data_IF_147965100011
#
_entry.id   IF_147965100011
#
_cell.length_a   1.000
_cell.length_b   1.000
_cell.length_c   1.000
_cell.angle_alpha   90.00
_cell.angle_beta   90.00
_cell.angle_gamma   90.00
#
_symmetry.space_group_name_H-M   'P 1'
#
loop_
_entity.id
_entity.type
_entity.pdbx_description
1 polymer ?
#
# COMPACT_ATOMS: atom_id res chain seq x y z
N UNK A 1 13.97 -24.16 33.26
CA UNK A 1 14.91 -23.62 31.91
C UNK A 1 15.33 -24.67 30.81
N UNK A 2 15.18 -24.16 29.86
CA UNK A 2 15.53 -25.80 28.56
C UNK A 2 16.66 -24.84 27.84
N UNK A 3 17.99 -26.18 28.03
CA UNK A 3 19.29 -26.07 28.07
C UNK A 3 19.55 -25.29 26.35
N UNK A 4 20.00 -24.11 26.25
CA UNK A 4 20.36 -23.22 25.33
C UNK A 4 21.01 -23.96 24.06
N UNK A 5 21.85 -25.10 24.49
CA UNK A 5 22.63 -26.16 23.81
C UNK A 5 21.55 -27.01 22.72
N UNK A 6 20.64 -27.45 23.76
CA UNK A 6 19.74 -28.52 23.21
C UNK A 6 18.42 -27.55 22.35
N UNK A 7 18.18 -26.34 22.44
CA UNK A 7 17.20 -26.23 21.14
C UNK A 7 18.18 -25.16 20.44
N UNK A 8 19.39 -24.71 20.09
CA UNK A 8 20.25 -24.59 19.14
C UNK A 8 20.56 -25.67 18.05
N UNK A 9 20.61 -26.61 18.90
CA UNK A 9 20.67 -28.04 18.12
C UNK A 9 20.08 -28.29 17.12
N UNK A 10 18.79 -28.59 18.02
CA UNK A 10 17.22 -28.87 17.33
C UNK A 10 17.08 -28.21 16.19
N UNK A 11 17.33 -26.41 16.50
CA UNK A 11 16.81 -25.77 15.43
C UNK A 11 18.01 -25.93 13.89
N UNK A 12 19.23 -26.22 14.40
CA UNK A 12 20.03 -26.28 13.30
C UNK A 12 20.06 -27.36 12.36
N UNK A 13 19.07 -28.49 12.96
CA UNK A 13 19.25 -29.28 12.31
C UNK A 13 17.31 -29.41 11.50
N UNK A 14 16.85 -28.55 11.96
CA UNK A 14 15.52 -28.36 11.66
C UNK A 14 15.55 -27.65 10.50
N UNK A 15 16.33 -26.49 10.21
CA UNK A 15 16.63 -25.32 9.74
C UNK A 15 17.39 -25.86 8.36
N UNK A 16 18.71 -26.77 8.52
CA UNK A 16 19.18 -27.03 7.74
C UNK A 16 17.83 -27.90 6.59
N UNK A 17 17.39 -28.54 7.36
CA UNK A 17 15.96 -29.84 6.29
C UNK A 17 15.89 -29.23 5.61
N UNK A 18 15.40 -27.73 6.33
CA UNK A 18 14.38 -26.80 6.03
C UNK A 18 15.10 -26.41 4.43
N UNK A 19 15.98 -26.26 4.57
CA UNK A 19 17.10 -25.69 3.28
C UNK A 19 17.65 -26.63 2.51
N UNK A 20 17.23 -28.12 2.50
CA UNK A 20 17.39 -29.01 1.98
C UNK A 20 19.01 -29.27 1.60
N UNK A 21 19.32 -28.99 2.66
CA UNK A 21 20.88 -29.03 3.16
C UNK A 21 21.51 -30.45 3.64
N UNK A 22 22.42 -31.69 3.20
CA UNK A 22 23.06 -32.38 3.46
C UNK A 22 23.80 -31.83 5.04
N UNK A 23 24.16 -32.43 6.15
CA UNK A 23 25.19 -31.88 7.02
C UNK A 23 26.55 -31.83 6.60
N UNK A 24 26.76 -32.52 5.25
CA UNK A 24 28.42 -32.50 4.86
C UNK A 24 28.23 -30.74 3.83
N UNK A 25 26.77 -30.63 3.02
CA UNK A 25 26.62 -29.50 2.32
C UNK A 25 26.81 -28.42 3.40
N UNK A 26 26.30 -28.42 4.62
CA UNK A 26 26.43 -27.41 5.57
C UNK A 26 28.14 -27.12 5.66
N UNK A 27 28.71 -28.56 6.11
CA UNK A 27 29.74 -28.43 6.83
C UNK A 27 30.64 -27.59 6.20
N UNK A 28 30.78 -27.69 4.46
CA UNK A 28 31.80 -27.01 3.45
C UNK A 28 31.11 -25.52 3.38
N UNK A 29 30.29 -25.38 3.44
CA UNK A 29 29.23 -24.28 3.31
C UNK A 29 30.01 -23.34 4.80
N UNK A 30 30.22 -23.83 5.93
CA UNK A 30 30.65 -23.14 6.86
C UNK A 30 32.07 -23.55 7.41
N UNK A 31 32.75 -23.88 5.60
CA UNK A 31 33.94 -24.16 6.36
C UNK A 31 34.66 -25.62 7.48
N UNK A 32 33.80 -25.96 7.81
CA UNK A 32 34.21 -26.91 9.00
C UNK A 32 34.18 -28.07 8.34
N UNK A 33 34.21 -29.42 9.58
CA UNK A 33 34.20 -31.06 8.96
C UNK A 33 32.82 -31.27 9.17
N UNK A 34 32.42 -32.32 8.52
CA UNK A 34 30.86 -32.76 9.00
C UNK A 34 30.87 -33.06 10.62
N UNK A 35 32.26 -33.90 11.18
CA UNK A 35 31.73 -34.54 12.81
C UNK A 35 31.36 -33.03 13.32
N UNK A 36 31.74 -31.73 12.83
CA UNK A 36 31.22 -30.77 13.80
C UNK A 36 30.13 -30.39 13.69
N UNK A 37 29.50 -30.42 12.55
CA UNK A 37 27.87 -30.10 12.30
C UNK A 37 27.21 -31.34 12.61
N UNK A 38 27.60 -32.38 13.09
CA UNK A 38 27.12 -33.89 13.75
C UNK A 38 27.32 -33.19 15.63
N UNK A 39 28.25 -33.04 15.77
CA UNK A 39 27.63 -32.66 17.41
C UNK A 39 27.33 -31.48 17.26
N UNK A 40 26.90 -30.60 16.71
CA UNK A 40 26.15 -29.32 17.02
C UNK A 40 24.54 -29.67 16.89
N UNK A 41 24.48 -30.62 16.22
CA UNK A 41 22.90 -31.32 15.85
C UNK A 41 22.83 -32.41 16.82
N UNK A 42 23.55 -32.55 17.39
CA UNK A 42 23.52 -33.77 18.47
C UNK A 42 23.68 -33.33 19.90
N UNK A 43 23.74 -31.88 19.97
CA UNK A 43 23.83 -31.21 21.38
C UNK A 43 25.29 -31.46 21.96
N UNK A 44 25.93 -32.50 21.36
CA UNK A 44 27.24 -32.94 21.85
C UNK A 44 28.45 -31.64 21.57
N UNK A 45 28.22 -30.40 21.34
CA UNK A 45 28.83 -29.11 21.19
C UNK A 45 28.13 -28.26 20.47
N UNK A 46 28.62 -26.96 20.74
CA UNK A 46 27.66 -25.86 20.28
C UNK A 46 28.47 -25.34 19.22
N UNK A 47 28.27 -24.46 18.37
CA UNK A 47 28.84 -24.13 17.12
C UNK A 47 29.59 -22.71 17.95
N UNK A 48 30.86 -22.43 17.68
CA UNK A 48 31.27 -20.96 17.74
C UNK A 48 30.62 -19.56 17.35
N UNK A 49 30.19 -18.79 17.94
CA UNK A 49 29.19 -17.51 17.97
C UNK A 49 29.54 -16.98 16.36
N UNK A 50 30.58 -17.22 16.33
CA UNK A 50 31.00 -16.40 14.19
C UNK A 50 30.31 -17.51 13.37
N UNK A 51 30.20 -18.47 13.57
CA UNK A 51 28.73 -19.50 12.78
C UNK A 51 27.66 -19.17 12.59
N UNK A 52 27.26 -18.39 13.67
CA UNK A 52 25.92 -18.20 13.81
C UNK A 52 25.08 -17.16 12.73
N UNK A 53 25.94 -16.17 12.36
CA UNK A 53 25.47 -14.97 11.17
C UNK A 53 25.00 -16.13 10.01
N UNK A 54 26.72 -16.67 10.28
CA UNK A 54 26.79 -17.51 8.65
C UNK A 54 25.51 -18.80 8.24
N UNK A 55 25.12 -19.43 9.50
CA UNK A 55 24.10 -20.00 9.82
C UNK A 55 23.66 -18.94 9.23
N UNK A 56 22.70 -18.31 9.81
CA UNK A 56 21.30 -17.14 9.73
C UNK A 56 21.04 -17.19 8.38
N UNK A 57 22.67 -16.63 7.77
CA UNK A 57 22.49 -16.32 6.10
C UNK A 57 22.25 -17.93 5.62
N UNK A 58 22.77 -18.99 5.31
CA UNK A 58 22.37 -19.93 4.83
C UNK A 58 21.05 -20.69 4.75
N UNK A 59 20.37 -20.24 6.25
CA UNK A 59 19.58 -20.88 6.23
C UNK A 59 18.25 -19.77 6.25
N UNK A 60 18.59 -18.53 5.94
CA UNK A 60 17.62 -17.52 5.21
C UNK A 60 16.76 -17.19 7.07
N UNK A 61 17.45 -17.47 8.03
CA UNK A 61 16.55 -16.96 9.40
C UNK A 61 17.21 -15.95 9.84
N UNK A 62 16.80 -15.51 11.02
CA UNK A 62 16.97 -14.68 12.27
C UNK A 62 18.16 -15.42 12.85
N UNK A 63 19.06 -14.79 13.55
CA UNK A 63 20.03 -15.70 14.94
C UNK A 63 19.29 -15.62 15.73
N UNK A 64 18.24 -15.04 16.39
CA UNK A 64 17.19 -15.35 17.24
C UNK A 64 16.15 -16.56 17.32
N UNK A 65 15.84 -16.78 15.83
CA UNK A 65 15.44 -17.75 15.53
C UNK A 65 15.91 -19.26 15.47
N UNK A 66 17.40 -19.20 15.44
CA UNK A 66 17.88 -20.14 16.26
C UNK A 66 18.13 -20.59 17.98
N UNK A 67 17.49 -19.52 18.16
CA UNK A 67 17.46 -19.91 19.92
C UNK A 67 15.76 -20.26 19.75
N UNK A 68 15.08 -20.36 19.43
CA UNK A 68 13.38 -20.09 19.58
C UNK A 68 12.54 -18.86 20.16
N UNK A 69 13.40 -18.03 20.16
CA UNK A 69 13.34 -16.29 20.15
C UNK A 69 12.24 -16.31 19.09
N UNK A 70 11.00 -16.35 19.85
CA UNK A 70 9.95 -15.20 19.06
C UNK A 70 11.01 -13.81 18.44
N UNK A 71 11.40 -13.72 17.22
CA UNK A 71 11.31 -12.08 16.50
C UNK A 71 9.73 -11.75 16.51
N UNK A 72 10.07 -10.54 18.18
CA UNK A 72 8.77 -9.61 17.39
C UNK A 72 9.44 -8.67 16.63
N UNK A 73 8.53 -8.80 15.70
CA UNK A 73 8.14 -8.27 14.37
C UNK A 73 7.62 -6.97 14.44
N UNK A 74 7.77 -6.35 15.53
CA UNK A 74 7.81 -4.97 15.74
C UNK A 74 8.97 -4.63 15.66
N UNK A 75 9.42 -3.87 13.96
CA UNK A 75 10.75 -3.40 13.90
C UNK A 75 11.15 -2.52 14.43
N UNK A 76 12.11 -2.97 15.39
CA UNK A 76 13.17 -1.99 16.09
C UNK A 76 14.06 -1.84 14.76
N UNK A 77 14.21 -0.13 14.33
CA UNK A 77 14.59 -0.18 13.46
C UNK A 77 16.17 -0.01 13.53
N UNK A 78 16.23 0.05 15.21
CA UNK A 78 17.88 0.04 15.52
C UNK A 78 19.44 -0.63 15.28
N UNK A 79 18.91 -1.61 14.01
CA UNK A 79 19.62 -2.60 13.29
C UNK A 79 19.35 -3.01 12.01
N UNK A 80 18.39 -2.15 11.25
CA UNK A 80 18.58 -1.92 10.13
C UNK A 80 20.35 -1.63 9.70
N UNK A 81 20.57 -2.52 8.05
CA UNK A 81 21.87 -2.76 7.79
C UNK A 81 21.65 -0.56 6.81
N UNK A 82 22.87 -0.38 7.37
CA UNK A 82 23.09 1.20 7.11
C UNK A 82 22.57 1.16 5.51
N UNK A 83 21.65 1.87 5.32
CA UNK A 83 21.21 2.12 4.07
C UNK A 83 21.87 2.97 3.33
N UNK A 84 22.72 2.77 2.22
CA UNK A 84 23.48 3.03 1.72
C UNK A 84 23.04 4.84 1.01
N UNK A 85 22.26 5.44 1.79
CA UNK A 85 22.44 7.22 1.59
C UNK A 85 22.09 7.69 3.57
N UNK A 86 22.16 9.14 3.48
CA UNK A 86 22.15 9.62 4.42
C UNK A 86 20.58 9.91 5.22
N UNK A 87 20.35 9.52 6.57
CA UNK A 87 19.21 10.02 7.48
C UNK A 87 18.66 11.40 6.81
N UNK A 88 17.81 11.34 5.59
CA UNK A 88 17.18 12.60 5.03
C UNK A 88 15.55 12.35 5.00
N UNK A 89 14.92 13.76 4.46
CA UNK A 89 13.80 13.19 4.30
C UNK A 89 13.07 13.50 2.64
N UNK A 90 13.71 12.55 1.85
CA UNK A 90 13.33 11.88 0.55
C UNK A 90 13.38 10.35 0.55
N UNK A 91 11.39 10.75 0.29
CA UNK A 91 11.23 8.91 -0.13
C UNK A 91 11.83 8.29 -1.26
N UNK A 92 12.03 7.04 -0.68
CA UNK A 92 12.79 6.52 -1.72
C UNK A 92 11.80 4.94 -2.04
N UNK A 93 11.87 4.26 -3.31
CA UNK A 93 11.56 3.23 -3.62
C UNK A 93 12.58 2.33 -3.37
N UNK A 94 12.73 1.39 -3.16
CA UNK A 94 13.65 0.36 -2.77
C UNK A 94 13.21 -1.33 -3.26
N UNK A 95 14.13 -2.07 -4.66
CA UNK A 95 13.73 -3.05 -4.82
C UNK A 95 14.83 -4.20 -3.72
N UNK A 96 14.31 -5.15 -3.04
CA UNK A 96 15.31 -5.73 -2.39
C UNK A 96 15.05 -7.33 -2.92
N UNK A 97 15.89 -7.98 -2.88
CA UNK A 97 16.09 -9.83 -2.81
C UNK A 97 16.81 -9.75 -1.55
N UNK A 98 15.95 -10.64 -0.33
CA UNK A 98 15.88 -10.88 1.07
C UNK A 98 16.62 -9.63 1.43
N UNK A 99 18.31 -9.37 1.66
CA UNK A 99 18.38 -8.14 2.47
C UNK A 99 18.96 -7.87 1.26
N UNK A 100 19.62 -7.82 0.11
CA UNK A 100 20.29 -7.37 -0.65
C UNK A 100 19.08 -6.40 -1.86
N UNK A 101 20.07 -4.84 -0.97
CA UNK A 101 19.25 -3.60 -2.26
C UNK A 101 19.54 -4.53 -4.17
N UNK A 102 18.46 -4.45 -4.83
CA UNK A 102 18.96 -4.19 -5.90
C UNK A 102 18.67 -3.19 -6.68
N UNK A 103 17.77 -2.46 -6.32
CA UNK A 103 18.04 -0.74 -7.05
C UNK A 103 17.38 0.46 -5.55
N UNK A 104 17.64 1.02 -5.81
CA UNK A 104 17.07 2.03 -5.19
C UNK A 104 17.12 3.30 -6.00
N UNK A 105 15.72 4.29 -5.36
CA UNK A 105 15.48 5.45 -6.40
C UNK A 105 15.02 6.54 -5.63
N UNK A 106 15.28 7.73 -5.61
CA UNK A 106 14.51 8.78 -5.13
C UNK A 106 13.32 9.20 -6.10
N UNK A 107 12.26 8.99 -5.16
CA UNK A 107 10.83 9.17 -5.43
C UNK A 107 10.33 10.92 -5.59
N UNK A 108 10.82 11.35 -6.43
CA UNK A 108 10.42 12.44 -6.63
C UNK A 108 9.28 13.02 -7.37
N UNK A 109 8.07 13.64 -6.74
CA UNK A 109 6.73 14.15 -7.04
C UNK A 109 6.00 13.07 -8.11
N UNK A 110 5.95 12.19 -8.46
CA UNK A 110 5.28 11.20 -9.41
C UNK A 110 5.38 9.84 -9.17
N UNK A 111 5.40 9.25 -8.42
CA UNK A 111 5.37 7.83 -7.69
C UNK A 111 3.48 7.71 -7.87
N UNK A 112 2.83 6.35 -8.32
CA UNK A 112 2.05 6.30 -8.55
C UNK A 112 2.08 4.79 -8.03
N UNK A 113 1.01 4.42 -7.23
CA UNK A 113 0.95 3.17 -6.62
C UNK A 113 -0.35 2.53 -7.39
N UNK A 114 0.10 1.63 -8.23
CA UNK A 114 -0.35 0.87 -9.23
C UNK A 114 -0.81 -0.32 -9.23
N UNK A 115 -2.48 -0.84 -9.14
CA UNK A 115 -3.08 -2.17 -8.37
C UNK A 115 -3.58 -2.56 -9.87
N UNK A 116 -3.25 -3.75 -10.08
CA UNK A 116 -4.10 -4.54 -11.13
C UNK A 116 -5.02 -5.49 -10.37
N UNK A 117 -6.41 -5.05 -10.32
CA UNK A 117 -7.71 -5.65 -10.35
C UNK A 117 -7.89 -4.78 -9.18
N UNK A 118 -9.39 -5.95 -8.64
CA UNK A 118 -10.08 -5.34 -7.24
C UNK A 118 -9.21 -5.14 -6.23
N UNK A 119 -9.45 -3.71 -5.39
CA UNK A 119 -8.99 -3.40 -4.07
C UNK A 119 -9.85 -3.27 -2.44
N UNK A 120 -9.41 -3.23 -2.10
CA UNK A 120 -10.64 -2.77 -0.80
C UNK A 120 -9.14 -1.71 0.46
N UNK A 121 -9.94 -0.75 0.59
CA UNK A 121 -8.95 0.38 1.51
C UNK A 121 -7.93 0.66 1.01
N UNK A 122 -7.98 1.80 -0.05
CA UNK A 122 -6.52 2.09 -0.66
C UNK A 122 -6.26 3.16 -0.15
N UNK A 123 -4.69 3.29 0.15
CA UNK A 123 -4.63 4.50 1.16
C UNK A 123 -2.55 4.79 1.16
N UNK A 124 -2.21 5.65 0.30
CA UNK A 124 -0.99 6.30 0.06
C UNK A 124 -0.96 7.88 -0.25
N UNK A 125 0.26 8.04 0.16
CA UNK A 125 0.78 9.42 -0.08
C UNK A 125 1.68 10.16 -1.47
N UNK A 126 1.39 8.90 -2.27
CA UNK A 126 1.11 9.33 -3.59
C UNK A 126 0.12 9.31 -4.33
N UNK A 127 0.48 9.34 -5.74
CA UNK A 127 -1.12 8.93 -6.80
C UNK A 127 -1.35 7.50 -6.82
N UNK A 128 -2.56 7.03 -6.50
CA UNK A 128 -3.30 5.75 -6.88
C UNK A 128 -3.51 5.60 -8.26
N UNK A 129 -3.24 4.35 -8.81
CA UNK A 129 -4.11 3.90 -10.15
C UNK A 129 -4.66 2.32 -9.68
N UNK A 130 -5.36 2.61 -9.65
CA UNK A 130 -6.32 0.84 -9.60
C UNK A 130 -7.35 0.79 -11.07
N UNK A 131 -6.79 -0.45 -11.45
CA UNK A 131 -6.89 -1.10 -12.60
C UNK A 131 -8.38 -1.98 -12.55
N UNK A 132 -9.07 -2.04 -11.53
CA UNK A 132 -10.16 -2.45 -11.05
C UNK A 132 -11.08 -1.39 -9.93
N UNK A 133 -11.72 -2.42 -9.23
CA UNK A 133 -12.95 -1.96 -8.53
C UNK A 133 -12.54 -1.12 -7.20
N UNK A 134 -12.26 -0.84 -6.26
CA UNK A 134 -12.54 -0.23 -4.96
C UNK A 134 -13.68 -0.77 -4.15
N UNK A 135 -14.08 -1.53 -2.85
CA UNK A 135 -14.68 -1.91 -2.05
C UNK A 135 -13.94 -1.07 -1.01
N UNK A 136 -14.60 0.09 -0.64
CA UNK A 136 -14.31 0.59 0.99
C UNK A 136 -13.74 1.85 0.18
N UNK A 137 -13.06 3.08 1.03
CA UNK A 137 -12.21 3.95 1.24
C UNK A 137 -11.14 4.44 0.26
N UNK A 138 -10.81 5.04 -0.10
CA UNK A 138 -9.37 5.64 -1.03
C UNK A 138 -8.89 6.62 -0.45
N UNK A 139 -7.68 7.05 -0.01
CA UNK A 139 -6.93 7.83 -0.10
C UNK A 139 -5.72 8.08 0.16
N UNK A 140 -5.58 9.22 -1.01
CA UNK A 140 -4.00 9.84 -1.72
C UNK A 140 -3.42 10.77 -1.17
N UNK A 141 -2.12 11.40 -0.95
CA UNK A 141 -1.68 12.63 -0.50
C UNK A 141 -1.90 13.30 -2.21
N UNK A 142 -1.95 12.73 -3.16
CA UNK A 142 -2.28 13.14 -4.57
C UNK A 142 -3.20 12.49 -5.69
N UNK A 143 -3.11 12.75 -6.58
CA UNK A 143 -4.04 12.03 -7.50
C UNK A 143 -4.67 10.48 -6.67
N UNK A 144 -5.92 10.42 -7.15
CA UNK A 144 -6.31 9.01 -7.33
C UNK A 144 -7.39 8.21 -8.80
N UNK A 145 -7.12 7.74 -9.20
CA UNK A 145 -7.11 6.94 -10.51
C UNK A 145 -7.68 6.04 -10.46
N UNK A 146 -9.13 5.75 -10.58
CA UNK A 146 -9.71 4.05 -11.21
C UNK A 146 -10.31 3.94 -12.06
N UNK A 147 -10.41 3.06 -12.55
CA UNK A 147 -10.67 2.60 -13.88
C UNK A 147 -12.23 1.87 -13.67
N UNK A 148 -12.70 1.37 -12.60
CA UNK A 148 -14.08 0.78 -12.24
C UNK A 148 -14.46 1.34 -11.14
N UNK A 149 -15.38 0.67 -10.01
CA UNK A 149 -16.66 1.16 -9.35
C UNK A 149 -15.76 1.22 -8.18
N UNK A 150 -15.91 2.83 -7.11
CA UNK A 150 -15.91 2.89 -6.01
C UNK A 150 -16.86 2.67 -5.03
N UNK A 151 -17.05 1.71 -3.83
CA UNK A 151 -18.38 1.56 -3.61
C UNK A 151 -17.73 2.35 -1.79
N UNK A 152 -17.38 3.78 -2.01
CA UNK A 152 -16.91 4.25 -0.51
C UNK A 152 -16.16 5.11 -0.66
N UNK A 153 -15.45 6.15 0.24
CA UNK A 153 -15.67 7.97 0.57
C UNK A 153 -14.06 7.93 -0.40
N UNK A 154 -13.70 8.94 -1.24
CA UNK A 154 -12.67 9.10 -1.38
C UNK A 154 -12.14 10.58 -1.00
N UNK A 155 -10.67 10.36 -0.89
CA UNK A 155 -10.24 11.45 -0.55
C UNK A 155 -8.91 11.97 -0.96
N UNK A 156 -8.84 12.76 -2.00
CA UNK A 156 -7.24 13.66 -2.74
C UNK A 156 -6.77 14.65 -2.27
N UNK A 157 -5.56 14.99 -2.30
CA UNK A 157 -4.62 16.46 -2.06
C UNK A 157 -4.77 17.19 -3.53
N UNK A 158 -5.38 15.98 -4.70
CA UNK A 158 -5.33 16.83 -5.78
C UNK A 158 -6.66 16.12 -6.70
N UNK A 159 -6.47 16.00 -7.43
CA UNK A 159 -7.67 15.35 -8.55
C UNK A 159 -8.16 14.15 -8.19
N UNK A 160 -9.57 13.73 -8.67
CA UNK A 160 -10.18 12.40 -8.48
C UNK A 160 -10.72 11.74 -9.68
N UNK A 161 -10.62 10.92 -10.25
CA UNK A 161 -10.59 10.66 -11.63
C UNK A 161 -11.70 9.07 -11.49
N UNK A 162 -12.77 8.83 -11.70
CA UNK A 162 -12.96 7.32 -11.46
C UNK A 162 -14.21 7.12 -12.95
N UNK A 163 -13.81 5.71 -13.38
CA UNK A 163 -14.21 5.50 -14.41
C UNK A 163 -15.71 4.75 -14.32
N UNK A 164 -16.24 4.15 -13.28
CA UNK A 164 -17.47 3.70 -12.97
C UNK A 164 -18.17 4.54 -11.76
N UNK A 165 -19.07 4.32 -11.78
CA UNK A 165 -19.85 4.78 -10.26
C UNK A 165 -19.07 5.21 -9.34
N UNK A 166 -19.14 6.22 -8.43
CA UNK A 166 -18.90 6.53 -6.85
C UNK A 166 -20.37 6.77 -5.94
N UNK A 167 -19.44 5.74 -4.84
CA UNK A 167 -20.65 5.71 -3.97
C UNK A 167 -20.75 5.78 -2.40
N UNK A 168 -20.20 6.98 -2.05
CA UNK A 168 -19.78 7.91 -0.98
C UNK A 168 -19.40 8.93 -1.07
N UNK A 169 -18.65 9.43 0.48
CA UNK A 169 -18.54 10.94 0.24
C UNK A 169 -16.86 10.82 -0.38
N UNK A 170 -16.57 12.54 -0.95
CA UNK A 170 -15.39 12.57 -1.34
C UNK A 170 -15.12 13.88 -1.23
N UNK A 171 -14.35 13.94 -1.03
CA UNK A 171 -12.96 15.41 -0.95
C UNK A 171 -11.70 15.74 -1.28
N UNK A 172 -11.95 16.67 -2.58
CA UNK A 172 -10.40 16.48 -3.57
C UNK A 172 -9.63 18.21 -3.37
N UNK A 173 -8.61 18.21 -3.16
CA UNK A 173 -7.71 19.72 -3.95
C UNK A 173 -8.16 20.30 -4.64
N UNK A 174 -8.71 19.35 -6.07
CA UNK A 174 -8.47 19.49 -7.57
C UNK A 174 -9.92 19.11 -7.72
N UNK A 175 -9.95 19.33 -9.35
CA UNK A 175 -11.14 18.39 -10.03
C UNK A 175 -11.54 16.78 -9.59
N UNK A 176 -12.79 16.59 -9.92
CA UNK A 176 -13.68 15.47 -9.39
C UNK A 176 -14.19 14.90 -10.78
N UNK A 177 -13.79 13.89 -11.04
CA UNK A 177 -14.46 13.40 -13.06
C UNK A 177 -14.82 12.27 -12.18
N UNK A 178 -16.16 11.72 -12.44
CA UNK A 178 -16.63 10.42 -12.27
C UNK A 178 -17.72 9.88 -13.77
N UNK A 179 -17.32 9.07 -14.44
CA UNK A 179 -17.59 8.96 -15.64
C UNK A 179 -19.10 8.12 -16.00
N UNK A 180 -19.61 7.25 -14.01
CA UNK A 180 -21.05 6.83 -14.05
C UNK A 180 -21.88 8.09 -13.21
N UNK A 181 -22.78 7.59 -12.00
CA UNK A 181 -23.26 8.45 -11.68
C UNK A 181 -22.27 8.14 -9.94
N UNK A 182 -22.64 9.41 -9.96
CA UNK A 182 -22.30 10.15 -8.14
C UNK A 182 -23.11 10.23 -7.22
N UNK A 183 -22.98 9.29 -6.27
CA UNK A 183 -23.82 9.18 -4.83
C UNK A 183 -23.24 9.63 -2.98
N UNK A 184 -23.20 11.03 -2.91
CA UNK A 184 -22.90 11.19 -1.71
C UNK A 184 -22.15 12.85 -2.14
N UNK A 185 -22.16 12.82 -0.01
CA UNK A 185 -21.50 14.52 -0.81
C UNK A 185 -20.30 14.87 -1.27
N UNK A 186 -19.90 15.62 -1.49
CA UNK A 186 -18.63 16.35 -2.21
C UNK A 186 -18.23 17.60 -1.59
N UNK A 187 -16.99 17.41 -1.55
CA UNK A 187 -16.35 18.90 -1.49
C UNK A 187 -14.52 18.81 -2.13
N UNK A 188 -14.79 19.72 -2.91
CA UNK A 188 -13.58 20.31 -3.86
C UNK A 188 -13.01 21.44 -4.19
N UNK A 189 -11.75 21.68 -4.05
CA UNK A 189 -11.55 23.48 -5.04
C UNK A 189 -11.75 23.36 -6.11
N UNK A 190 -11.65 22.29 -7.01
CA UNK A 190 -11.98 22.49 -8.43
C UNK A 190 -13.45 22.40 -9.01
N UNK A 191 -13.34 21.92 -10.07
CA UNK A 191 -14.92 21.43 -10.70
C UNK A 191 -15.19 19.83 -10.46
N UNK A 192 -16.49 19.97 -10.53
CA UNK A 192 -17.30 18.22 -10.64
C UNK A 192 -17.50 17.65 -12.20
N UNK A 193 -17.30 17.09 -13.12
CA UNK A 193 -17.86 16.22 -13.91
C UNK A 193 -18.65 14.83 -14.03
N UNK A 194 -19.54 14.71 -13.45
CA UNK A 194 -20.59 13.62 -13.77
C UNK A 194 -21.01 13.24 -14.81
N UNK A 195 -21.04 12.00 -15.52
CA UNK A 195 -21.49 11.24 -16.39
C UNK A 195 -22.87 10.82 -15.98
N UNK A 196 -22.95 10.34 -15.19
CA UNK A 196 -24.58 10.10 -14.73
C UNK A 196 -25.34 10.93 -13.62
N UNK A 197 -26.07 10.65 -12.79
CA UNK A 197 -26.70 11.29 -11.83
C UNK A 197 -26.14 11.59 -10.91
N UNK A 198 -26.33 12.87 -10.31
CA UNK A 198 -25.31 13.67 -9.23
C UNK A 198 -26.58 13.46 -7.75
N UNK A 199 -26.05 12.77 -7.06
CA UNK A 199 -26.76 13.20 -5.32
C UNK A 199 -26.02 13.52 -4.82
N UNK A 200 -26.67 13.92 -3.34
CA UNK A 200 -26.23 14.63 -2.22
C UNK A 200 -25.50 15.96 -2.30
N UNK A 201 -25.33 16.70 -0.62
CA UNK A 201 -24.85 17.74 -0.44
C UNK A 201 -23.60 17.92 -1.95
N UNK A 202 -23.47 19.17 -1.99
CA UNK A 202 -22.39 19.24 -3.71
C UNK A 202 -21.57 20.76 -2.42
N UNK A 203 -20.13 21.18 -2.67
CA UNK A 203 -19.43 22.18 -2.11
C UNK A 203 -18.39 22.56 -3.11
N UNK A 204 -18.26 22.59 -4.32
CA UNK A 204 -17.02 22.82 -5.45
C UNK A 204 -16.56 24.59 -5.31
N UNK A 205 -15.48 24.37 -5.88
CA UNK A 205 -15.04 25.86 -5.92
C UNK A 205 -15.08 26.05 -7.38
N UNK A 206 -15.48 25.73 -8.13
CA UNK A 206 -15.58 25.42 -10.12
C UNK A 206 -17.06 25.15 -9.89
N UNK A 207 -17.05 24.72 -11.55
CA UNK A 207 -18.43 24.51 -12.18
C UNK A 207 -18.89 22.65 -11.98
N UNK A 208 -19.94 22.69 -11.86
CA UNK A 208 -20.61 21.54 -11.40
C UNK A 208 -21.86 21.23 -12.73
N UNK A 209 -20.75 20.06 -13.83
CA UNK A 209 -20.75 19.65 -15.12
C UNK A 209 -21.68 18.05 -15.04
N UNK A 210 -23.05 18.01 -15.30
CA UNK A 210 -23.59 16.47 -15.04
C UNK A 210 -24.21 16.48 -16.23
N UNK A 211 -24.26 15.20 -16.88
CA UNK A 211 -25.31 14.74 -17.93
C UNK A 211 -26.68 14.12 -17.78
N UNK A 212 -26.84 13.88 -16.37
CA UNK A 212 -27.89 13.27 -16.27
C UNK A 212 -28.18 14.24 -14.89
N UNK A 213 -29.62 13.67 -13.70
CA UNK A 213 -30.08 14.22 -13.52
C UNK A 213 -29.27 14.79 -11.61
N UNK A 214 -30.04 15.89 -11.17
CA UNK A 214 -28.68 16.37 -9.94
C UNK A 214 -30.23 16.54 -8.76
N UNK A 215 -29.87 16.01 -7.80
CA UNK A 215 -30.50 15.90 -6.59
C UNK A 215 -29.96 16.00 -5.53
N UNK A 216 -29.89 17.51 -4.86
CA UNK A 216 -29.52 17.80 -3.59
C UNK A 216 -29.96 18.98 -2.57
N UNK A 217 -29.36 19.05 -1.64
CA UNK A 217 -29.88 19.81 -0.51
C UNK A 217 -29.57 21.28 -0.98
N UNK A 218 -27.73 21.50 -1.15
CA UNK A 218 -27.65 22.35 -1.53
C UNK A 218 -26.21 22.19 -2.55
N UNK A 219 -25.76 23.35 -3.24
CA UNK A 219 -24.94 23.23 -4.23
C UNK A 219 -24.28 24.99 -3.84
N UNK A 220 -22.95 24.57 -4.17
CA UNK A 220 -22.41 26.13 -4.47
C UNK A 220 -21.36 25.66 -5.46
N UNK A 221 -21.52 26.54 -6.47
CA UNK A 221 -21.04 26.65 -7.99
C UNK A 221 -21.71 26.81 -9.11
N UNK A 222 -21.26 26.60 -10.12
CA UNK A 222 -22.38 27.50 -11.16
C UNK A 222 -23.09 26.06 -11.74
N UNK A 223 -23.75 25.36 -12.49
CA UNK A 223 -24.64 23.50 -12.20
C UNK A 223 -25.33 23.80 -13.79
N UNK A 224 -24.47 22.84 -14.33
CA UNK A 224 -24.75 22.51 -15.81
C UNK A 224 -25.63 20.97 -15.76
N UNK A 225 -26.70 20.74 -15.95
CA UNK A 225 -27.37 19.21 -15.75
C UNK A 225 -28.51 19.17 -16.85
N UNK A 226 -29.07 17.93 -16.95
CA UNK A 226 -30.60 17.80 -17.37
C UNK A 226 -31.74 17.81 -16.86
N UNK A 227 -31.63 17.56 -15.16
CA UNK A 227 -32.98 18.54 -14.27
C UNK A 227 -32.25 18.67 -12.74
N UNK A 228 -32.44 19.46 -12.53
CA UNK A 228 -32.29 19.67 -10.99
C UNK A 228 -33.48 20.05 -10.06
N UNK A 229 -33.49 19.34 -8.87
CA UNK A 229 -34.25 19.07 -7.90
C UNK A 229 -32.93 19.84 -6.52
N UNK A 230 -33.07 20.73 -6.25
CA UNK A 230 -32.25 21.54 -5.34
C UNK A 230 -32.73 22.59 -4.45
N UNK A 231 -32.79 22.25 -3.09
CA UNK A 231 -33.79 23.65 -2.57
C UNK A 231 -32.59 24.94 -2.01
N UNK A 232 -31.26 24.87 -2.14
CA UNK A 232 -30.28 26.16 -2.61
C UNK A 232 -29.18 25.80 -3.54
N UNK A 233 -28.90 26.52 -4.31
CA UNK A 233 -27.73 26.80 -5.12
C UNK A 233 -27.16 28.34 -4.91
N UNK A 234 -25.96 28.10 -5.10
CA UNK A 234 -25.26 29.50 -4.90
C UNK A 234 -24.22 29.46 -6.04
N UNK A 235 -24.81 29.57 -7.15
CA UNK A 235 -23.95 30.03 -8.51
C UNK A 235 -25.62 29.56 -9.46
N UNK A 236 -24.88 29.58 -11.25
CA UNK A 236 -25.46 30.34 -12.00
C UNK A 236 -26.02 28.35 -12.31
N UNK A 237 -27.34 28.57 -13.17
CA UNK A 237 -27.77 27.29 -13.28
C UNK A 237 -27.88 27.42 -15.28
N UNK A 238 -27.78 26.24 -15.32
CA UNK A 238 -28.20 26.20 -16.84
C UNK A 238 -28.68 24.64 -16.86
N UNK A 239 -29.67 24.50 -17.66
CA UNK A 239 -30.60 23.00 -17.79
C UNK A 239 -30.56 22.86 -18.99
N UNK A 240 -29.92 21.79 -19.41
CA UNK A 240 -30.07 21.24 -20.76
C UNK A 240 -31.07 20.92 -21.22
N UNK A 241 -31.73 21.61 -22.44
CA UNK A 241 -33.33 21.15 -22.98
C UNK A 241 -32.78 19.27 -23.45
N UNK A 242 -33.29 18.40 -23.74
CA UNK A 242 -33.08 17.56 -24.23
C UNK A 242 -34.34 17.44 -25.34
N UNK A 243 -33.57 17.56 -26.60
CA UNK A 243 -34.37 18.08 -27.76
C UNK A 243 -34.81 16.31 -27.91
#
# INVERSE_FOLDING_TARGET
MENVNVVLAANILKYRKKSGLSQDELAQKLGVTFQAVSKWENAKAAPDITFLPIMADIFDCYIDELFSREVNTEIHYDHCAQFPWEDDTVIRGVVCEGRKILQCKALVDRFTFEIKGDAKNVQSECNIEVNGNISGGCKAGKNINVSGVVSGGCNSGAEIVIGGHLSGGCNSGGDITVAGSFSGGCNTGGAITCGGNLSGDINCGGDVTVKGDVEAVRIKGNVICNSLKCDKVEGDIAINSVD
#
